data_IF_442623285436
#
_entry.id   IF_442623285436
#
_cell.length_a   1.000
_cell.length_b   1.000
_cell.length_c   1.000
_cell.angle_alpha   90.00
_cell.angle_beta   90.00
_cell.angle_gamma   90.00
#
_symmetry.space_group_name_H-M   'P 1'
#
loop_
_entity.id
_entity.type
_entity.pdbx_description
1 polymer ?
#
# COMPACT_ATOMS: atom_id res chain seq x y z
N UNK A 1 15.59 -14.33 8.77
CA UNK A 1 14.27 -14.42 7.91
C UNK A 1 14.36 -13.68 6.94
N UNK A 2 15.12 -13.55 5.25
CA UNK A 2 14.75 -12.73 4.54
C UNK A 2 14.33 -13.69 3.52
N UNK A 3 13.23 -13.76 2.68
CA UNK A 3 12.89 -14.67 1.65
C UNK A 3 13.13 -13.45 0.75
N UNK A 4 14.03 -13.23 0.18
CA UNK A 4 14.30 -12.51 -1.22
C UNK A 4 14.21 -13.92 -2.49
N UNK A 5 12.66 -13.89 -2.13
CA UNK A 5 12.82 -14.80 -3.67
C UNK A 5 12.86 -14.58 -4.74
N UNK A 6 14.07 -14.23 -5.76
CA UNK A 6 14.59 -14.25 -6.41
C UNK A 6 14.03 -15.68 -7.58
N UNK A 7 12.62 -15.19 -8.46
CA UNK A 7 12.19 -15.82 -8.95
C UNK A 7 12.67 -16.39 -10.35
N UNK A 8 13.91 -16.87 -10.66
CA UNK A 8 14.80 -17.34 -11.66
C UNK A 8 13.93 -18.01 -12.23
N UNK A 9 13.34 -17.14 -13.67
CA UNK A 9 12.90 -17.96 -15.09
C UNK A 9 13.95 -18.48 -15.42
N UNK A 10 13.49 -20.22 -15.44
CA UNK A 10 14.32 -21.26 -16.26
C UNK A 10 13.49 -22.11 -16.51
N UNK A 11 12.22 -21.83 -17.21
CA UNK A 11 11.24 -22.88 -18.08
C UNK A 11 10.97 -21.89 -19.58
N UNK A 12 11.10 -22.71 -20.65
CA UNK A 12 10.90 -22.10 -22.32
C UNK A 12 9.40 -22.22 -22.55
N UNK A 13 8.26 -22.83 -21.97
CA UNK A 13 7.35 -23.28 -22.50
C UNK A 13 5.93 -23.42 -21.46
N UNK A 14 5.96 -22.46 -20.81
CA UNK A 14 5.05 -22.26 -19.92
C UNK A 14 4.27 -20.75 -19.46
N UNK A 15 3.14 -20.03 -20.53
CA UNK A 15 2.83 -18.82 -20.25
C UNK A 15 2.41 -18.73 -18.57
N UNK A 16 2.71 -17.59 -17.77
CA UNK A 16 1.88 -16.63 -17.03
C UNK A 16 1.87 -17.94 -15.70
N UNK A 17 2.76 -17.36 -14.53
CA UNK A 17 2.42 -17.22 -13.57
C UNK A 17 2.71 -15.73 -12.85
N UNK A 18 1.58 -14.81 -13.14
CA UNK A 18 1.24 -13.82 -12.59
C UNK A 18 1.65 -13.78 -11.23
N UNK A 19 2.26 -13.29 -10.53
CA UNK A 19 2.28 -13.14 -9.21
C UNK A 19 1.43 -12.97 -8.23
N UNK A 20 1.20 -14.17 -7.20
CA UNK A 20 0.25 -14.41 -6.46
C UNK A 20 0.05 -13.49 -5.06
N UNK A 21 0.09 -12.17 -5.38
CA UNK A 21 0.14 -10.79 -4.45
C UNK A 21 -1.19 -10.33 -5.01
N UNK A 22 -2.22 -10.38 -4.02
CA UNK A 22 -3.73 -9.66 -4.14
C UNK A 22 -2.93 -7.87 -4.04
N UNK A 23 -3.09 -7.12 -5.61
CA UNK A 23 -2.59 -5.68 -5.11
C UNK A 23 -3.46 -4.66 -4.58
N UNK A 24 -2.03 -4.55 -3.57
CA UNK A 24 -3.40 -3.33 -3.16
C UNK A 24 -3.01 -2.09 -3.59
N UNK A 25 -3.58 -1.51 -4.47
CA UNK A 25 -3.46 0.07 -5.09
C UNK A 25 -4.31 1.18 -4.50
N UNK A 26 -3.40 2.09 -3.76
CA UNK A 26 -4.11 3.00 -2.76
C UNK A 26 -3.99 4.37 -3.72
N UNK A 27 -5.33 4.74 -3.65
CA UNK A 27 -5.29 6.14 -4.17
C UNK A 27 -5.86 7.56 -3.05
N UNK A 28 -4.96 8.52 -3.26
CA UNK A 28 -4.68 9.41 -2.31
C UNK A 28 -5.04 10.93 -2.65
N UNK A 29 -6.04 11.38 -2.24
CA UNK A 29 -5.96 12.93 -2.76
C UNK A 29 -5.05 13.85 -1.72
N UNK A 30 -4.73 15.07 -2.22
CA UNK A 30 -3.71 16.19 -1.73
C UNK A 30 -2.70 15.59 -0.62
N UNK A 31 -1.97 14.58 -1.49
CA UNK A 31 -0.51 13.73 -0.62
C UNK A 31 0.52 14.51 -0.24
N UNK A 32 1.08 14.33 0.43
CA UNK A 32 2.29 14.91 0.90
C UNK A 32 3.47 14.24 1.12
N UNK A 33 4.54 14.26 0.38
CA UNK A 33 5.70 13.47 0.88
C UNK A 33 6.59 13.95 1.83
N UNK A 34 7.12 13.66 2.41
CA UNK A 34 8.56 13.76 3.44
C UNK A 34 9.39 13.36 2.65
N UNK A 35 10.04 13.97 2.79
CA UNK A 35 11.56 13.15 2.47
C UNK A 35 12.83 13.70 3.46
N UNK A 36 13.73 12.88 2.99
CA UNK A 36 15.18 13.01 3.94
C UNK A 36 15.34 14.36 4.22
N UNK A 37 16.05 14.50 5.73
CA UNK A 37 15.71 16.02 6.21
C UNK A 37 14.50 16.64 6.22
N UNK A 38 13.48 16.11 6.02
CA UNK A 38 12.41 16.94 6.54
C UNK A 38 11.16 17.28 5.55
N UNK A 39 11.99 17.95 4.05
CA UNK A 39 11.51 18.68 3.23
C UNK A 39 9.74 17.96 3.11
N UNK A 40 8.59 18.83 3.43
CA UNK A 40 7.54 18.79 2.73
C UNK A 40 7.20 18.85 1.08
N UNK A 41 6.95 17.86 0.62
CA UNK A 41 6.33 17.88 -1.29
C UNK A 41 5.08 18.02 -1.12
N UNK A 42 4.65 19.14 -1.53
CA UNK A 42 2.76 18.51 -2.32
C UNK A 42 2.47 17.33 -3.05
N UNK A 43 1.76 16.75 -3.23
CA UNK A 43 1.87 15.94 -4.82
C UNK A 43 0.58 16.14 -5.23
N UNK A 44 -0.39 16.20 -4.81
CA UNK A 44 -2.20 16.27 -5.27
C UNK A 44 -2.44 14.79 -4.72
N UNK A 45 -2.96 14.71 -6.22
CA UNK A 45 -4.00 13.31 -6.59
C UNK A 45 -2.49 12.12 -6.76
N UNK A 46 -2.77 11.18 -6.13
CA UNK A 46 -1.34 10.44 -6.22
C UNK A 46 -1.68 8.84 -6.19
N UNK A 47 -1.23 7.87 -7.42
CA UNK A 47 -1.60 6.19 -7.12
C UNK A 47 -0.19 5.53 -6.47
N UNK A 48 -0.87 4.75 -5.26
CA UNK A 48 0.50 4.25 -4.78
C UNK A 48 0.19 2.60 -5.14
N UNK A 49 1.09 1.97 -5.83
CA UNK A 49 1.23 0.51 -6.19
C UNK A 49 1.49 -0.48 -4.78
N UNK A 50 0.40 -1.18 -4.65
CA UNK A 50 0.85 -2.62 -3.32
C UNK A 50 2.04 -3.18 -3.42
N UNK A 51 2.66 -3.23 -4.86
CA UNK A 51 4.09 -3.65 -4.47
C UNK A 51 5.11 -3.30 -3.61
N UNK A 52 4.63 -1.88 -4.02
CA UNK A 52 5.46 -0.78 -3.09
C UNK A 52 5.75 -0.30 -2.03
N UNK A 53 4.63 -0.57 -1.32
CA UNK A 53 4.09 -0.22 0.18
C UNK A 53 4.40 -1.47 0.83
N UNK A 54 5.45 -0.81 1.98
CA UNK A 54 6.11 -1.62 2.75
C UNK A 54 5.97 -2.02 4.09
N UNK A 55 5.06 -0.94 4.66
CA UNK A 55 4.30 -0.09 6.03
C UNK A 55 3.91 0.97 5.28
N UNK A 56 2.43 0.75 5.99
CA UNK A 56 1.06 2.05 6.55
C UNK A 56 0.89 1.72 7.82
N UNK A 57 0.88 3.26 8.54
CA UNK A 57 0.67 3.39 9.74
C UNK A 57 -1.00 4.18 9.77
N UNK A 58 -2.14 4.20 10.77
CA UNK A 58 -2.51 5.13 10.79
C UNK A 58 -2.22 6.06 11.55
N UNK A 59 -1.95 7.12 11.43
CA UNK A 59 -1.70 8.40 11.99
C UNK A 59 -2.45 8.81 13.27
N UNK A 60 -4.48 8.78 12.58
CA UNK A 60 -5.12 8.82 13.64
C UNK A 60 -6.17 7.92 13.29
N UNK A 61 -6.87 7.33 14.44
CA UNK A 61 -8.23 6.14 14.42
C UNK A 61 -9.16 6.19 13.43
N UNK A 62 -9.46 5.98 12.21
CA UNK A 62 -10.96 5.74 11.77
C UNK A 62 -11.83 5.86 12.54
N UNK A 63 -12.62 6.22 13.13
CA UNK A 63 -14.00 5.84 13.66
C UNK A 63 -14.08 4.81 14.40
N UNK A 64 -13.91 4.79 15.77
CA UNK A 64 -14.43 3.64 16.40
C UNK A 64 -15.90 3.63 16.78
N UNK A 65 -16.34 2.82 16.41
CA UNK A 65 -18.17 2.87 16.06
C UNK A 65 -18.91 3.35 16.95
N UNK A 66 -19.22 4.26 16.17
CA UNK A 66 -20.56 4.87 16.63
C UNK A 66 -21.97 4.53 16.42
N UNK A 67 -21.94 3.30 16.46
CA UNK A 67 -23.22 2.34 15.78
C UNK A 67 -24.06 1.28 17.21
N UNK A 68 -23.78 2.74 18.16
CA UNK A 68 -24.63 1.81 19.49
C UNK A 68 -25.33 3.01 20.64
N UNK A 69 -25.97 3.53 20.78
CA UNK A 69 -26.58 4.74 21.61
C UNK A 69 -27.69 5.57 20.98
N UNK A 70 -28.58 4.71 20.17
CA UNK A 70 -30.06 5.13 19.68
C UNK A 70 -30.19 3.55 19.98
N UNK A 71 -30.77 3.23 20.59
CA UNK A 71 -31.95 2.37 21.16
C UNK A 71 -32.15 2.46 22.53
N UNK A 72 -33.46 3.33 22.80
CA UNK A 72 -34.16 3.28 24.64
C UNK A 72 -33.74 4.30 24.82
#
# INVERSE_FOLDING_TARGET
MYYSLETFVTRPNWIMLITPKVFLNIVLDEAVEEKEGGDKVKLGMVVIRGNSVVMMEALDRIGGDDRQHHHR
#
